data_IF_561087461234
#
_entry.id   IF_561087461234
#
_cell.length_a   1.000
_cell.length_b   1.000
_cell.length_c   1.000
_cell.angle_alpha   90.00
_cell.angle_beta   90.00
_cell.angle_gamma   90.00
#
_symmetry.space_group_name_H-M   'P 1'
#
loop_
_entity.id
_entity.type
_entity.pdbx_description
1 polymer ?
#
# COMPACT_ATOMS: atom_id res chain seq x y z
N UNK A 1 15.47 5.79 -5.56
CA UNK A 1 14.39 5.81 -4.10
C UNK A 1 13.77 7.29 -3.93
N UNK A 2 12.28 7.23 -3.98
CA UNK A 2 12.00 7.64 -3.60
C UNK A 2 10.42 7.98 -2.70
N UNK A 3 11.25 9.28 -1.74
CA UNK A 3 10.59 9.91 -0.50
C UNK A 3 9.37 10.70 -0.55
N UNK A 4 8.42 10.66 0.29
CA UNK A 4 7.07 11.23 0.65
C UNK A 4 7.17 12.57 0.00
N UNK A 5 6.91 12.81 -1.38
CA UNK A 5 7.10 14.53 -1.40
C UNK A 5 5.63 15.57 -0.89
N UNK A 6 5.36 16.98 -1.18
CA UNK A 6 4.50 17.71 -1.02
C UNK A 6 3.00 16.74 -1.24
N UNK A 7 3.34 16.67 -2.50
CA UNK A 7 1.69 15.75 -3.10
C UNK A 7 1.38 14.27 -2.79
N UNK A 8 2.16 13.86 -1.60
CA UNK A 8 1.66 12.95 -1.21
C UNK A 8 0.70 12.64 0.16
N UNK A 9 1.08 14.10 0.59
CA UNK A 9 0.44 13.85 2.00
C UNK A 9 -1.32 14.00 1.12
N UNK A 10 -1.87 13.49 2.30
CA UNK A 10 -3.55 13.13 2.38
C UNK A 10 -3.94 14.72 2.61
N UNK A 11 -4.82 14.46 1.67
CA UNK A 11 -5.30 16.28 1.57
C UNK A 11 -6.26 16.89 2.92
N UNK A 12 -6.65 16.13 3.52
CA UNK A 12 -7.53 16.14 4.73
C UNK A 12 -6.54 14.89 5.48
N UNK A 13 -5.95 15.78 6.63
CA UNK A 13 -5.19 15.01 7.84
C UNK A 13 -5.64 15.39 9.00
N UNK A 14 -6.21 14.22 9.81
CA UNK A 14 -6.96 15.07 11.08
C UNK A 14 -6.20 14.53 12.18
N UNK A 15 -5.97 15.27 13.26
CA UNK A 15 -5.00 14.34 14.43
C UNK A 15 -5.54 14.68 15.46
N UNK A 16 -5.85 13.99 16.36
CA UNK A 16 -6.44 14.47 18.12
C UNK A 16 -5.62 13.50 18.84
N UNK A 17 -5.10 14.06 20.25
CA UNK A 17 -4.70 13.32 21.32
C UNK A 17 -5.82 13.17 22.12
N UNK A 18 -5.91 11.88 22.63
CA UNK A 18 -6.60 11.35 23.72
C UNK A 18 -6.78 12.17 24.87
N UNK A 19 -7.82 12.97 25.25
CA UNK A 19 -8.15 14.59 26.34
C UNK A 19 -8.03 13.06 27.82
N UNK A 20 -7.61 13.83 28.95
CA UNK A 20 -7.78 13.12 29.95
C UNK A 20 -7.45 11.66 30.53
N UNK A 21 -5.88 11.75 29.74
CA UNK A 21 -5.82 10.45 29.54
C UNK A 21 -4.06 10.06 30.36
N UNK A 22 -3.98 10.14 31.35
CA UNK A 22 -2.65 10.32 32.25
C UNK A 22 -1.77 9.33 32.20
N UNK A 23 -0.85 9.10 32.66
CA UNK A 23 0.04 7.84 32.41
C UNK A 23 1.12 8.16 33.85
N UNK A 24 0.60 7.23 34.60
CA UNK A 24 1.25 7.10 35.76
C UNK A 24 2.39 6.57 35.87
N UNK A 25 3.30 6.03 34.91
CA UNK A 25 4.47 5.00 34.65
C UNK A 25 5.73 6.00 34.20
N UNK A 26 5.34 7.20 33.31
CA UNK A 26 5.85 8.41 32.63
C UNK A 26 6.15 9.87 33.08
N UNK A 27 7.25 10.18 32.75
CA UNK A 27 7.53 11.58 33.72
C UNK A 27 6.51 12.88 33.40
N UNK A 28 5.94 13.93 34.13
CA UNK A 28 4.33 14.85 33.97
C UNK A 28 3.33 13.72 33.24
N UNK A 29 3.33 12.47 33.19
CA UNK A 29 2.71 12.05 32.65
C UNK A 29 2.29 11.82 31.02
N UNK A 30 3.53 11.85 30.29
CA UNK A 30 3.73 11.87 29.04
C UNK A 30 3.72 10.31 28.65
N UNK A 31 3.78 9.86 26.82
CA UNK A 31 3.94 9.20 26.18
C UNK A 31 5.14 8.74 25.32
N UNK A 32 6.14 8.00 25.30
CA UNK A 32 6.79 8.88 23.73
C UNK A 32 6.13 8.19 22.72
N UNK A 33 6.04 8.63 21.62
CA UNK A 33 5.21 8.81 20.69
C UNK A 33 6.43 8.81 19.16
N UNK A 34 7.57 8.58 19.09
CA UNK A 34 8.12 8.42 17.79
C UNK A 34 8.32 7.57 17.29
N UNK A 35 8.09 6.35 17.26
CA UNK A 35 7.69 4.82 16.69
C UNK A 35 6.30 4.82 16.61
N UNK A 36 5.14 4.59 17.92
CA UNK A 36 4.30 4.25 17.28
C UNK A 36 3.34 4.48 16.44
N UNK A 37 3.50 5.74 15.71
CA UNK A 37 2.80 5.91 14.93
C UNK A 37 2.73 5.69 13.69
N UNK A 38 3.99 5.32 13.40
CA UNK A 38 4.66 4.63 12.06
C UNK A 38 3.85 3.94 11.24
N UNK A 39 3.08 2.52 12.44
CA UNK A 39 2.38 1.86 11.59
C UNK A 39 1.26 2.27 11.17
N UNK A 40 0.39 3.29 11.64
CA UNK A 40 -0.48 4.17 11.30
C UNK A 40 -1.02 4.25 10.04
N UNK A 41 0.29 4.17 9.33
CA UNK A 41 0.57 4.38 7.74
C UNK A 41 0.01 3.36 6.87
N UNK A 42 -0.16 2.04 7.65
CA UNK A 42 -0.42 0.89 6.83
C UNK A 42 -2.15 1.16 6.58
N UNK A 43 -3.07 1.77 7.07
CA UNK A 43 -4.22 2.47 6.91
C UNK A 43 -4.13 2.50 5.22
N UNK A 44 -2.90 3.10 4.89
CA UNK A 44 -3.42 3.80 3.36
C UNK A 44 -3.24 2.43 2.44
N UNK A 45 -2.11 1.51 3.08
CA UNK A 45 -1.56 0.46 2.18
C UNK A 45 -2.79 -0.35 1.68
N UNK A 46 -4.04 -0.57 3.29
CA UNK A 46 -4.90 -1.49 3.46
C UNK A 46 -6.24 -0.53 2.44
N UNK A 47 -6.34 1.22 2.44
CA UNK A 47 -7.08 1.65 1.86
C UNK A 47 -6.95 1.33 0.18
N UNK A 48 -6.07 1.20 -0.22
CA UNK A 48 -5.58 1.17 -1.65
C UNK A 48 -5.87 -0.32 -2.03
N UNK A 49 -5.40 -1.30 -1.04
CA UNK A 49 -5.70 -3.06 -1.20
C UNK A 49 -7.29 -3.22 -1.21
N UNK A 50 -7.91 -2.63 -0.55
CA UNK A 50 -9.59 -2.28 -0.76
C UNK A 50 -9.86 -1.80 -1.91
N UNK A 51 -9.17 -0.61 -2.77
CA UNK A 51 -10.08 -0.37 -4.02
C UNK A 51 -9.47 -1.04 -5.33
N UNK A 52 -8.44 -1.24 -5.04
CA UNK A 52 -8.46 -2.84 -5.99
C UNK A 52 -9.10 -3.99 -5.73
N UNK A 53 -9.63 -4.53 -4.71
CA UNK A 53 -10.68 -5.17 -4.64
C UNK A 53 -12.20 -5.05 -5.46
N UNK A 54 -11.93 -3.71 -5.22
CA UNK A 54 -13.30 -2.87 -5.89
C UNK A 54 -13.13 -3.06 -7.52
N UNK A 55 -12.26 -2.91 -7.60
CA UNK A 55 -11.66 -2.51 -9.76
C UNK A 55 -12.23 -4.39 -9.96
N UNK A 56 -11.23 -5.22 -9.08
CA UNK A 56 -11.12 -6.53 -9.78
C UNK A 56 -12.55 -7.28 -9.46
N UNK A 57 -13.50 -7.16 -8.73
CA UNK A 57 -14.75 -7.66 -8.41
C UNK A 57 -15.69 -6.71 -10.07
N UNK A 58 -15.45 -5.75 -10.49
CA UNK A 58 -16.63 -4.83 -11.18
C UNK A 58 -16.02 -5.91 -12.58
N UNK A 59 -14.12 -5.88 -12.52
CA UNK A 59 -13.86 -6.95 -13.49
C UNK A 59 -14.10 -8.21 -13.49
N UNK A 60 -15.09 -8.65 -13.03
CA UNK A 60 -15.32 -10.20 -12.61
C UNK A 60 -14.24 -11.23 -12.52
N UNK A 61 -13.08 -10.54 -11.93
CA UNK A 61 -12.32 -11.29 -10.88
C UNK A 61 -12.38 -11.48 -9.66
N UNK A 62 -11.00 -12.70 -9.17
CA UNK A 62 -11.65 -13.06 -7.64
C UNK A 62 -11.32 -11.14 -6.60
N UNK A 63 -11.83 -11.69 -5.77
CA UNK A 63 -11.38 -10.68 -4.69
C UNK A 63 -10.37 -10.81 -4.44
N UNK A 64 -9.69 -11.84 -3.96
CA UNK A 64 -8.59 -12.74 -3.63
C UNK A 64 -7.68 -12.28 -4.42
N UNK A 65 -6.47 -11.96 -3.18
CA UNK A 65 -4.98 -11.42 -4.88
C UNK A 65 -4.22 -11.14 -3.37
N UNK A 66 -2.57 -11.57 -3.35
CA UNK A 66 -1.83 -11.07 -3.06
C UNK A 66 -1.49 -9.72 -2.98
N UNK A 67 -1.05 -8.71 -2.18
CA UNK A 67 -0.40 -7.45 -2.55
C UNK A 67 0.54 -7.47 -1.45
N UNK A 68 1.55 -7.32 -1.79
CA UNK A 68 3.56 -7.37 -1.18
C UNK A 68 3.68 -5.68 -1.26
N UNK A 69 4.28 -5.28 -0.06
CA UNK A 69 4.65 -4.01 0.54
C UNK A 69 6.08 -3.69 -0.22
N UNK A 70 6.29 -2.98 -0.35
CA UNK A 70 6.01 -1.41 -0.38
C UNK A 70 4.71 -2.18 -2.11
N UNK A 71 3.34 -1.46 -1.95
CA UNK A 71 2.48 -1.19 -2.89
C UNK A 71 2.94 0.18 -4.09
N UNK A 72 3.82 -0.66 -4.98
CA UNK A 72 4.03 0.30 -5.59
C UNK A 72 3.25 0.40 -7.19
N UNK A 73 3.05 1.27 -8.05
CA UNK A 73 2.51 2.11 -8.91
C UNK A 73 2.03 0.66 -9.96
N UNK A 74 3.14 -0.30 -9.91
CA UNK A 74 3.46 -1.40 -10.91
C UNK A 74 2.83 -2.28 -10.20
N UNK A 75 2.90 -2.48 -8.94
CA UNK A 75 2.23 -3.51 -8.49
C UNK A 75 0.78 -3.85 -8.17
N UNK A 76 0.48 -2.26 -8.37
CA UNK A 76 -1.16 -1.93 -8.10
C UNK A 76 -1.67 -2.06 -9.50
N UNK A 77 -1.05 -1.49 -10.75
CA UNK A 77 -1.13 -1.36 -11.84
C UNK A 77 -1.47 -2.99 -12.09
N UNK A 78 -0.80 -3.65 -12.37
CA UNK A 78 -0.51 -5.60 -12.14
C UNK A 78 -1.86 -6.16 -11.32
N UNK A 79 -2.37 -5.45 -10.07
CA UNK A 79 -3.22 -6.25 -9.55
C UNK A 79 -5.17 -6.09 -10.14
N UNK A 80 -4.87 -5.07 -10.91
CA UNK A 80 -6.19 -4.30 -11.51
C UNK A 80 -6.27 -4.96 -12.93
N UNK A 81 -6.20 -6.00 -13.18
CA UNK A 81 -6.41 -7.19 -14.65
C UNK A 81 -8.11 -6.10 -14.93
N UNK A 82 -7.47 -6.42 -16.21
CA UNK A 82 -8.32 -5.38 -17.45
C UNK A 82 -7.86 -6.30 -18.52
N UNK A 83 -8.20 -5.68 -19.83
CA UNK A 83 -8.46 -6.23 -21.57
C UNK A 83 -6.76 -6.14 -21.52
N UNK A 84 -6.22 -5.14 -20.86
CA UNK A 84 -4.59 -4.84 -21.31
C UNK A 84 -3.75 -5.43 -20.69
N UNK A 85 -4.04 -6.33 -19.38
CA UNK A 85 -2.86 -6.99 -18.25
C UNK A 85 -3.53 -8.18 -19.54
N UNK A 86 -4.34 -8.70 -19.68
CA UNK A 86 -4.66 -9.94 -20.31
C UNK A 86 -3.56 -9.79 -21.90
N UNK A 87 -3.67 -8.98 -22.77
CA UNK A 87 -2.93 -8.99 -23.88
C UNK A 87 -1.53 -9.16 -23.86
N UNK A 88 -1.22 -8.59 -22.75
CA UNK A 88 0.60 -8.78 -22.21
C UNK A 88 0.93 -9.56 -21.70
N UNK A 89 0.25 -10.08 -21.05
CA UNK A 89 0.04 -12.20 -20.38
C UNK A 89 0.18 -13.30 -21.74
N UNK A 90 -0.28 -12.87 -22.82
CA UNK A 90 -0.04 -13.51 -24.12
C UNK A 90 0.92 -13.54 -24.50
N UNK A 91 2.28 -12.41 -24.48
CA UNK A 91 3.23 -12.61 -25.21
C UNK A 91 4.32 -12.55 -24.54
N UNK A 92 3.92 -12.82 -22.86
CA UNK A 92 5.05 -12.89 -21.84
C UNK A 92 4.94 -14.75 -21.63
N UNK A 93 4.33 -15.45 -22.73
CA UNK A 93 4.53 -17.19 -22.78
C UNK A 93 5.48 -17.76 -23.36
N UNK A 94 6.88 -17.14 -24.02
CA UNK A 94 7.45 -17.06 -24.78
C UNK A 94 8.71 -16.44 -23.71
N UNK A 95 9.48 -18.22 -22.97
CA UNK A 95 10.06 -17.86 -22.33
C UNK A 95 11.55 -17.35 -22.71
N UNK A 96 12.14 -15.99 -23.07
CA UNK A 96 13.13 -15.14 -23.30
C UNK A 96 13.88 -15.76 -22.22
N UNK A 97 14.75 -15.97 -22.59
CA UNK A 97 16.01 -16.56 -22.36
C UNK A 97 17.35 -14.88 -21.99
N UNK A 98 16.35 -14.30 -21.03
CA UNK A 98 16.81 -13.24 -20.63
C UNK A 98 17.28 -13.06 -19.15
N UNK A 99 18.58 -12.47 -18.78
CA UNK A 99 18.91 -12.25 -16.99
C UNK A 99 17.46 -10.96 -16.81
N UNK A 100 16.82 -11.26 -15.91
CA UNK A 100 15.89 -10.69 -15.15
C UNK A 100 16.93 -9.03 -14.29
N UNK A 101 16.67 -8.29 -14.70
CA UNK A 101 17.45 -7.01 -14.31
C UNK A 101 17.14 -6.46 -12.74
N UNK A 102 15.79 -6.73 -11.94
CA UNK A 102 15.69 -6.81 -10.63
C UNK A 102 14.37 -8.04 -10.51
N UNK A 103 14.88 -8.95 -9.00
CA UNK A 103 13.97 -9.60 -8.43
C UNK A 103 12.85 -8.46 -7.84
N UNK A 104 11.93 -9.27 -7.29
CA UNK A 104 11.22 -8.59 -6.48
C UNK A 104 12.00 -9.15 -4.87
N UNK A 105 12.05 -8.27 -4.05
CA UNK A 105 12.59 -9.01 -2.92
C UNK A 105 11.20 -9.02 -2.36
#
# INVERSE_FOLDING_TARGET
YKIPGFGDCPHQFNVHLLRNAPNKRAIFSSKGVGEPPLFLAASVFFAIKNAIVSARIESGLSPDFRLDSPATVERIRMSCGDKFTLQHQKHSGEETSGTTWCFPA
#
